data_IF_316630950432
#
_entry.id   IF_316630950432
#
_cell.length_a   1.000
_cell.length_b   1.000
_cell.length_c   1.000
_cell.angle_alpha   90.00
_cell.angle_beta   90.00
_cell.angle_gamma   90.00
#
_symmetry.space_group_name_H-M   'P 1'
#
loop_
_entity.id
_entity.type
_entity.pdbx_description
1 polymer ?
#
# COMPACT_ATOMS: atom_id res chain seq x y z
N UNK A 1 5.72 -11.14 3.83
CA UNK A 1 4.02 -11.12 2.93
C UNK A 1 4.21 -10.20 2.06
N UNK A 2 4.00 -9.53 0.90
CA UNK A 2 4.10 -8.30 0.00
C UNK A 2 3.17 -7.55 -0.62
N UNK A 3 2.15 -6.84 0.24
CA UNK A 3 1.18 -6.02 -0.39
C UNK A 3 1.59 -4.83 -2.13
N UNK A 4 0.87 -5.19 -3.29
CA UNK A 4 1.19 -4.78 -4.06
C UNK A 4 -0.20 -4.03 -4.39
N UNK A 5 0.53 -2.67 -5.08
CA UNK A 5 -0.88 -2.12 -5.74
C UNK A 5 0.07 -1.44 -7.16
N UNK A 6 -1.26 -0.96 -8.00
CA UNK A 6 -0.95 -0.55 -8.99
C UNK A 6 -1.93 0.04 -9.78
N UNK A 7 -1.24 1.65 -10.28
CA UNK A 7 -2.04 2.63 -10.72
C UNK A 7 -2.24 2.46 -12.17
N UNK A 8 -3.87 2.46 -12.06
CA UNK A 8 -4.68 1.60 -13.68
C UNK A 8 -4.73 3.50 -14.56
N UNK A 9 -5.16 4.15 -13.70
CA UNK A 9 -5.40 5.62 -14.15
C UNK A 9 -4.82 6.76 -13.03
N UNK A 10 -4.74 7.70 -14.03
CA UNK A 10 -3.74 9.01 -13.52
C UNK A 10 -2.13 8.92 -13.78
N UNK A 11 -1.29 9.62 -13.51
CA UNK A 11 -0.10 9.73 -13.39
C UNK A 11 0.60 8.79 -12.87
N UNK A 12 1.88 8.03 -12.88
CA UNK A 12 2.84 7.28 -11.60
C UNK A 12 2.85 8.25 -10.22
N UNK A 13 3.06 7.09 -9.08
CA UNK A 13 2.51 7.59 -7.66
C UNK A 13 3.83 8.11 -7.18
N UNK A 14 4.40 8.72 -6.89
CA UNK A 14 5.15 9.62 -6.44
C UNK A 14 5.46 9.15 -4.55
N UNK A 15 4.45 8.86 -4.35
CA UNK A 15 4.09 8.58 -2.74
C UNK A 15 3.30 7.20 -2.19
N UNK A 16 3.74 6.31 -1.46
CA UNK A 16 2.73 5.54 -1.15
C UNK A 16 2.37 5.30 0.34
N UNK A 17 1.37 5.11 0.81
CA UNK A 17 1.29 4.39 2.46
C UNK A 17 0.68 2.97 2.28
N UNK A 18 1.11 2.06 3.27
CA UNK A 18 0.83 0.92 3.55
C UNK A 18 0.03 0.97 4.79
N UNK A 19 -1.12 0.86 5.08
CA UNK A 19 -1.68 0.39 6.86
C UNK A 19 -2.24 -1.16 6.92
N UNK A 20 -1.79 -1.44 7.57
CA UNK A 20 -2.47 -2.64 8.40
C UNK A 20 -2.95 -2.78 9.74
N UNK A 21 -4.72 -3.12 9.63
CA UNK A 21 -5.74 -3.31 10.47
C UNK A 21 -5.90 -1.54 11.34
N UNK A 22 -5.62 -0.80 9.95
CA UNK A 22 -5.92 0.90 10.37
C UNK A 22 -4.73 1.70 10.75
N UNK A 23 -3.56 0.90 10.81
CA UNK A 23 -2.67 1.34 11.26
C UNK A 23 -1.11 1.67 10.21
N UNK A 24 -0.78 2.82 10.16
CA UNK A 24 0.34 2.87 8.90
C UNK A 24 1.81 1.77 9.52
N UNK A 25 1.99 1.42 9.01
CA UNK A 25 2.97 0.31 8.96
C UNK A 25 4.09 0.79 7.70
N UNK A 26 3.74 1.42 6.66
CA UNK A 26 5.03 1.46 5.73
C UNK A 26 4.50 2.84 4.84
N UNK A 27 5.52 3.83 4.78
CA UNK A 27 5.70 5.43 3.60
C UNK A 27 6.92 4.73 3.09
N UNK A 28 6.41 5.15 1.62
CA UNK A 28 7.21 4.95 0.43
C UNK A 28 7.57 6.26 0.09
N UNK A 29 8.39 7.12 -0.01
CA UNK A 29 9.02 8.03 -1.38
C UNK A 29 9.16 7.86 -2.79
N UNK A 30 8.60 7.44 -3.57
CA UNK A 30 9.09 7.16 -5.05
C UNK A 30 9.73 8.38 -5.91
N UNK A 31 10.54 9.27 -5.84
CA UNK A 31 11.15 9.79 -6.35
C UNK A 31 11.09 9.67 -8.30
N UNK A 32 10.87 8.81 -8.81
CA UNK A 32 11.04 8.48 -10.14
C UNK A 32 9.24 8.13 -10.44
N UNK A 33 8.88 8.24 -9.64
CA UNK A 33 7.66 7.76 -10.07
C UNK A 33 7.51 6.29 -10.13
N UNK A 34 6.04 5.26 -9.57
CA UNK A 34 5.79 4.22 -9.93
C UNK A 34 4.71 3.78 -10.19
N UNK A 35 3.77 3.09 -11.25
CA UNK A 35 3.02 2.53 -11.86
C UNK A 35 2.41 1.66 -11.12
N UNK A 36 3.35 0.81 -10.71
CA UNK A 36 3.81 -0.33 -9.62
C UNK A 36 4.29 -0.29 -8.22
N UNK A 37 3.54 -0.14 -7.05
CA UNK A 37 4.31 0.06 -5.75
C UNK A 37 4.02 -1.76 -5.11
N UNK A 38 5.00 -2.18 -4.71
CA UNK A 38 5.64 -3.49 -3.47
C UNK A 38 5.92 -2.76 -2.36
N UNK A 39 5.61 -3.35 -1.36
CA UNK A 39 5.66 -3.24 -0.16
C UNK A 39 5.90 -4.59 0.90
N UNK A 40 6.99 -4.74 1.31
CA UNK A 40 7.22 -5.95 2.11
C UNK A 40 6.37 -5.66 3.45
N UNK A 41 6.25 -6.84 3.97
CA UNK A 41 5.07 -6.88 5.10
C UNK A 41 5.56 -8.22 5.93
N UNK A 42 6.10 -7.65 7.20
CA UNK A 42 6.93 -8.82 8.07
C UNK A 42 6.25 -8.74 9.41
N UNK A 43 6.26 -10.15 10.55
CA UNK A 43 6.42 -9.94 11.53
C UNK A 43 4.88 -9.80 12.23
N UNK A 44 3.73 -9.89 11.57
CA UNK A 44 2.44 -9.88 11.66
C UNK A 44 2.36 -11.26 12.18
N UNK A 45 1.48 -11.27 13.25
CA UNK A 45 1.35 -12.18 13.91
C UNK A 45 0.07 -13.24 13.54
N UNK A 46 0.09 -14.26 13.62
CA UNK A 46 -1.04 -15.36 13.26
C UNK A 46 -2.59 -15.07 14.00
N UNK A 47 -3.59 -14.52 13.09
CA UNK A 47 -4.61 -13.59 12.94
C UNK A 47 -4.72 -13.37 11.66
N UNK A 48 -6.35 -12.60 11.44
CA UNK A 48 -6.72 -11.56 10.26
C UNK A 48 -6.09 -10.04 10.57
N UNK A 49 -5.97 -10.00 9.14
CA UNK A 49 -5.21 -8.81 9.47
C UNK A 49 -5.95 -8.06 8.09
N UNK A 50 -6.33 -6.79 8.16
CA UNK A 50 -7.09 -6.13 6.65
C UNK A 50 -5.87 -5.11 6.51
N UNK A 51 -5.91 -5.12 5.10
CA UNK A 51 -4.94 -3.84 4.21
C UNK A 51 -5.58 -3.16 3.28
N UNK A 52 -5.34 -1.94 3.64
CA UNK A 52 -5.04 -0.69 2.88
C UNK A 52 -3.96 -0.22 2.12
N UNK A 53 -3.79 0.57 0.98
CA UNK A 53 -2.66 0.87 0.15
C UNK A 53 -2.90 2.42 -0.28
N UNK A 54 -2.81 3.46 0.39
CA UNK A 54 -3.12 4.83 -0.73
C UNK A 54 -2.17 4.92 -1.19
N UNK A 55 -1.83 5.38 -2.57
CA UNK A 55 -0.83 5.96 -3.41
C UNK A 55 -1.58 7.36 -3.89
N UNK A 56 -0.22 8.01 -4.32
CA UNK A 56 -0.55 9.55 -4.69
C UNK A 56 0.62 10.48 -5.47
N UNK A 57 0.29 11.60 -5.69
CA UNK A 57 1.83 12.06 -6.06
C UNK A 57 0.72 13.91 -5.68
N UNK A 58 1.51 14.64 -6.59
CA UNK A 58 1.60 16.19 -5.97
C UNK A 58 -0.19 16.51 -6.49
N UNK A 59 -0.86 16.00 -7.31
CA UNK A 59 -2.00 16.03 -8.26
C UNK A 59 -3.32 14.98 -7.54
N UNK A 60 -2.88 14.55 -6.31
CA UNK A 60 -3.76 14.01 -5.68
C UNK A 60 -3.55 12.55 -5.05
N UNK A 61 -4.34 11.65 -4.36
CA UNK A 61 -4.26 10.20 -3.92
C UNK A 61 -5.35 9.50 -4.62
N UNK A 62 -5.01 8.13 -4.73
CA UNK A 62 -6.12 7.52 -4.36
C UNK A 62 -5.81 6.22 -3.51
N UNK A 63 -6.36 5.99 -2.49
CA UNK A 63 -6.83 4.43 -1.92
C UNK A 63 -7.17 3.09 -2.52
N UNK A 64 -6.83 2.14 -2.13
CA UNK A 64 -7.59 0.86 -2.33
C UNK A 64 -8.47 0.27 -1.57
N UNK A 65 -9.76 -0.67 -2.17
CA UNK A 65 -10.68 -1.44 -0.91
C UNK A 65 -9.48 -2.06 -0.17
N UNK A 66 -10.17 -2.49 0.77
CA UNK A 66 -9.78 -3.46 2.37
C UNK A 66 -9.60 -4.88 1.32
N UNK A 67 -8.58 -5.74 1.74
CA UNK A 67 -8.38 -6.30 1.70
C UNK A 67 -7.86 -7.55 3.33
N UNK A 68 -8.82 -8.20 3.47
CA UNK A 68 -8.24 -9.08 4.62
C UNK A 68 -7.53 -10.90 4.44
N UNK A 69 -6.11 -10.88 4.92
CA UNK A 69 -6.25 -12.15 4.96
C UNK A 69 -5.36 -12.40 6.27
N UNK A 70 -5.47 -13.46 6.29
CA UNK A 70 -5.42 -14.82 7.32
C UNK A 70 -4.04 -15.16 7.29
N UNK A 71 -3.20 -14.72 8.52
CA UNK A 71 -1.57 -15.51 8.83
C UNK A 71 -2.02 -16.68 9.49
N UNK A 72 -0.80 -17.33 9.17
CA UNK A 72 -1.16 -18.98 9.83
C UNK A 72 0.41 -18.95 10.52
#
# INVERSE_FOLDING_TARGET
MTATATVRKGGPATSATLRVDGETVATRVLPDGARTVEVVVDGLSPGKHTFEMTVGNARGGATSKEVTVKVK
#
